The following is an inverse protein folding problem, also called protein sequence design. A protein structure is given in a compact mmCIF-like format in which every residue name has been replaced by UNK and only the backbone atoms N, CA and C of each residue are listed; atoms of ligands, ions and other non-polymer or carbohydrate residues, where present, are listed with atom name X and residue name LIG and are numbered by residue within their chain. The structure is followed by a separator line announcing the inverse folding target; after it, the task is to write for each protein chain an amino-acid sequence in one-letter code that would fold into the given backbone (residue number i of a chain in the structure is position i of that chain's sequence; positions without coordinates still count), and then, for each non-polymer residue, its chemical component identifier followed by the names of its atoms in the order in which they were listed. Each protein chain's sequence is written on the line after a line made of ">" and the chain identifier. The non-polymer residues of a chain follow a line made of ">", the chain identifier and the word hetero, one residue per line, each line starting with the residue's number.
data_IF_637582101045
#
_entry.id   IF_637582101045
#
_cell.length_a   1.000
_cell.length_b   1.000
_cell.length_c   1.000
_cell.angle_alpha   90.00
_cell.angle_beta   90.00
_cell.angle_gamma   90.00
#
_symmetry.space_group_name_H-M   'P 1'
#
loop_
_entity.id
_entity.type
_entity.pdbx_description
1 polymer ?
#
# COMPACT_ATOMS: atom_id res chain seq x y z
N UNK A 1 -12.56 3.97 -13.78
CA UNK A 1 -12.82 3.46 -12.64
C UNK A 1 -12.11 2.41 -12.65
N UNK A 2 -10.67 2.19 -11.99
CA UNK A 2 -9.60 1.30 -12.17
C UNK A 2 -9.98 0.17 -10.75
N UNK A 3 -10.15 -0.93 -11.01
CA UNK A 3 -10.48 -1.94 -10.31
C UNK A 3 -9.06 -3.45 -10.45
N UNK A 4 -8.38 -3.60 -9.52
CA UNK A 4 -7.50 -4.47 -9.45
C UNK A 4 -7.90 -5.69 -8.79
N UNK A 5 -7.97 -6.82 -9.08
CA UNK A 5 -8.20 -7.62 -7.93
C UNK A 5 -7.04 -8.92 -8.26
N UNK A 6 -6.84 -9.31 -7.15
CA UNK A 6 -5.65 -10.55 -6.95
C UNK A 6 -4.92 -11.59 -5.91
N UNK A 7 -4.35 -11.87 -5.81
CA UNK A 7 -4.08 -12.63 -4.25
C UNK A 7 -3.03 -12.74 -3.54
N UNK A 8 -2.97 -12.38 -2.47
CA UNK A 8 -1.95 -12.01 -1.36
C UNK A 8 -0.84 -13.56 -1.66
N UNK A 9 0.63 -12.92 -1.84
CA UNK A 9 1.81 -13.71 -2.27
C UNK A 9 2.33 -13.76 -1.20
N UNK A 10 2.61 -12.80 -0.51
CA UNK A 10 3.79 -12.58 0.83
C UNK A 10 2.67 -11.56 1.61
N UNK A 11 3.21 -11.99 2.90
CA UNK A 11 2.80 -10.83 4.11
C UNK A 11 4.16 -10.64 4.91
N UNK A 12 4.65 -9.75 5.12
CA UNK A 12 5.76 -9.38 5.85
C UNK A 12 5.75 -7.99 6.94
N UNK A 13 6.62 -8.12 7.69
CA UNK A 13 6.76 -7.36 8.44
C UNK A 13 8.16 -6.69 9.00
N UNK A 14 8.90 -7.14 7.96
CA UNK A 14 10.39 -6.49 8.00
C UNK A 14 10.44 -5.67 6.42
N UNK A 15 10.85 -4.36 7.03
CA UNK A 15 10.90 -3.47 6.45
C UNK A 15 9.70 -2.29 6.16
N UNK A 16 8.77 -2.76 6.96
CA UNK A 16 7.13 -2.31 7.14
C UNK A 16 7.03 -1.03 7.52
N UNK A 17 7.85 -0.73 8.74
CA UNK A 17 8.20 0.83 9.20
C UNK A 17 8.36 1.66 8.04
N UNK A 18 10.08 1.49 7.74
CA UNK A 18 10.83 1.88 6.37
C UNK A 18 9.43 2.36 4.96
N UNK A 19 8.56 1.30 4.92
CA UNK A 19 8.19 1.13 3.75
C UNK A 19 6.88 2.59 3.97
N UNK A 20 6.39 2.60 5.33
CA UNK A 20 5.15 3.63 5.23
C UNK A 20 6.00 4.66 5.44
N UNK A 21 7.25 4.96 5.87
CA UNK A 21 8.05 6.10 5.99
C UNK A 21 8.02 6.96 4.50
N UNK A 22 8.46 5.69 3.65
CA UNK A 22 8.22 6.03 2.07
C UNK A 22 6.94 6.50 1.49
N UNK A 23 5.79 5.85 2.11
CA UNK A 23 4.59 6.20 1.50
C UNK A 23 4.07 7.65 1.81
N UNK A 24 4.64 8.09 3.38
CA UNK A 24 4.38 9.49 3.36
C UNK A 24 4.73 10.22 2.81
N UNK A 25 6.18 10.25 2.29
CA UNK A 25 6.83 11.56 2.04
C UNK A 25 6.47 11.23 0.32
N UNK A 26 6.07 10.18 -0.12
CA UNK A 26 5.07 9.90 -1.52
C UNK A 26 4.16 10.94 -1.86
N UNK A 27 3.10 10.84 -0.79
CA UNK A 27 1.46 11.16 -0.82
C UNK A 27 1.37 12.07 0.22
N UNK A 28 2.64 12.54 1.91
CA UNK A 28 1.62 13.30 2.62
C UNK A 28 3.08 14.62 2.67
N UNK A 29 4.59 13.85 1.76
CA UNK A 29 5.53 15.01 1.92
C UNK A 29 6.21 15.34 3.25
N UNK A 30 5.99 14.45 3.90
CA UNK A 30 6.51 14.05 5.75
C UNK A 30 7.26 13.30 5.54
N UNK A 31 8.77 13.15 5.90
CA UNK A 31 9.60 12.17 6.12
C UNK A 31 9.70 10.73 6.88
N UNK A 32 8.69 11.17 8.22
CA UNK A 32 8.38 9.93 8.50
C UNK A 32 6.44 9.67 8.86
N UNK A 33 5.81 8.63 9.25
CA UNK A 33 4.51 8.70 8.96
C UNK A 33 4.27 9.51 10.13
N UNK A 34 3.21 10.11 10.52
CA UNK A 34 2.29 11.17 11.70
C UNK A 34 1.84 10.33 12.10
N UNK A 35 0.84 8.91 11.60
CA UNK A 35 -0.10 8.38 12.51
C UNK A 35 0.31 6.93 13.25
N UNK A 36 1.58 6.88 13.17
CA UNK A 36 2.38 6.34 14.17
C UNK A 36 1.83 5.90 15.59
N UNK A 37 1.36 4.53 16.16
CA UNK A 37 1.26 4.54 17.52
C UNK A 37 2.11 3.79 17.73
N UNK A 38 2.34 3.45 19.94
CA UNK A 38 3.09 2.59 20.15
C UNK A 38 2.89 1.05 20.12
N UNK A 39 3.51 -0.54 20.16
CA UNK A 39 2.73 -1.41 20.06
C UNK A 39 1.65 -2.10 18.60
N UNK A 40 2.09 -0.90 17.70
CA UNK A 40 0.75 -1.06 16.34
C UNK A 40 2.54 -2.01 15.26
N UNK A 41 1.87 -3.37 14.81
CA UNK A 41 2.30 -4.06 14.03
C UNK A 41 1.67 -3.51 12.25
N UNK A 42 2.61 -2.84 11.48
CA UNK A 42 2.73 -2.75 10.38
C UNK A 42 3.24 -3.81 9.74
N UNK A 43 2.32 -4.16 8.51
CA UNK A 43 2.40 -5.16 7.75
C UNK A 43 2.48 -4.92 5.92
N UNK A 44 3.36 -5.56 5.20
CA UNK A 44 3.13 -5.05 3.65
C UNK A 44 2.39 -6.61 3.28
N UNK A 45 1.77 -5.96 2.54
CA UNK A 45 0.98 -7.16 1.65
C UNK A 45 1.45 -6.79 0.25
N UNK A 46 1.79 -7.90 -0.24
CA UNK A 46 2.20 -8.06 -1.48
C UNK A 46 1.08 -9.03 -2.52
N UNK A 47 0.33 -8.52 -3.03
CA UNK A 47 -0.83 -8.63 -3.87
C UNK A 47 -0.35 -9.16 -5.53
N UNK A 48 -0.01 -10.15 -5.97
CA UNK A 48 -0.10 -10.84 -7.36
C UNK A 48 -1.60 -10.19 -8.38
N UNK A 49 -1.77 -9.56 -8.74
CA UNK A 49 -3.03 -9.07 -9.80
C UNK A 49 -3.26 -10.43 -10.60
N UNK A 50 -4.42 -10.79 -10.79
CA UNK A 50 -5.19 -11.90 -11.55
C UNK A 50 -5.92 -11.49 -12.47
N UNK A 51 -6.83 -10.11 -12.34
CA UNK A 51 -7.76 -9.54 -13.13
C UNK A 51 -7.69 -7.88 -12.60
N UNK A 52 -7.50 -7.10 -14.13
CA UNK A 52 -7.73 -5.86 -13.54
C UNK A 52 -9.18 -5.01 -14.82
N UNK A 53 -9.51 -4.60 -14.28
CA UNK A 53 -10.79 -3.50 -14.56
C UNK A 53 -10.66 -2.21 -14.75
N UNK A 54 -10.36 -1.89 -16.32
CA UNK A 54 -10.56 -0.48 -16.31
C UNK A 54 -11.63 0.21 -17.16
N UNK A 55 -12.87 1.10 -16.14
CA UNK A 55 -14.02 1.72 -16.92
C UNK A 55 -13.32 3.17 -18.03
N UNK A 56 -13.72 2.90 -18.92
CA UNK A 56 -12.91 4.53 -20.07
C UNK A 56 -14.66 5.77 -19.11
N UNK A 57 -14.04 6.46 -19.00
CA UNK A 57 -15.00 8.02 -18.53
C UNK A 57 -16.12 7.82 -19.60
N UNK A 58 -17.56 8.17 -19.00
CA UNK A 58 -18.24 8.16 -20.71
C UNK A 58 -18.10 9.35 -21.11
N UNK A 59 -17.99 9.62 -23.09
CA UNK A 59 -17.70 10.44 -23.44
C UNK A 59 -18.51 11.76 -23.53
#
# INVERSE_FOLDING_TARGET
>A
MVTVRGRVVEQTTNGADEHIDKMAKRYLGVDKYPGRMPGEKRVILKIKPDKVFHQKPPR
#
